data_IF_430942386479
#
_entry.id   IF_430942386479
#
_cell.length_a   1.000
_cell.length_b   1.000
_cell.length_c   1.000
_cell.angle_alpha   90.00
_cell.angle_beta   90.00
_cell.angle_gamma   90.00
#
_symmetry.space_group_name_H-M   'P 1'
#
loop_
_entity.id
_entity.type
_entity.pdbx_description
1 polymer ?
#
# COMPACT_ATOMS: atom_id res chain seq x y z
N UNK A 1 -8.79 34.88 23.50
CA UNK A 1 -8.51 35.37 22.25
C UNK A 1 -8.92 33.74 21.45
N UNK A 2 -9.73 33.78 20.68
CA UNK A 2 -10.13 33.09 19.42
C UNK A 2 -8.85 33.26 18.13
N UNK A 3 -8.18 31.70 17.89
CA UNK A 3 -6.89 31.24 17.34
C UNK A 3 -7.99 31.70 16.09
N UNK A 4 -7.40 32.32 15.09
CA UNK A 4 -7.49 32.16 13.61
C UNK A 4 -7.10 31.12 13.37
N UNK A 5 -8.49 30.39 12.40
CA UNK A 5 -7.86 29.02 11.93
C UNK A 5 -7.19 28.58 10.57
N UNK A 6 -7.00 30.10 9.93
CA UNK A 6 -6.63 30.24 9.00
C UNK A 6 -4.56 29.68 9.55
N UNK A 7 -4.28 29.81 10.50
CA UNK A 7 -2.72 29.29 11.54
C UNK A 7 -3.23 28.04 11.65
N UNK A 8 -3.86 27.41 11.52
CA UNK A 8 -3.95 25.48 12.17
C UNK A 8 -4.18 24.45 11.13
N UNK A 9 -2.98 23.81 10.55
CA UNK A 9 -3.47 22.97 9.77
C UNK A 9 -3.95 21.59 9.74
N UNK A 10 -3.88 21.74 10.98
CA UNK A 10 -4.58 20.09 11.44
C UNK A 10 -5.29 20.75 12.80
N UNK A 11 -6.36 20.33 13.60
CA UNK A 11 -6.65 20.42 15.33
C UNK A 11 -5.93 19.83 16.40
N UNK A 12 -5.47 18.82 15.49
CA UNK A 12 -4.58 17.83 16.61
C UNK A 12 -3.69 18.16 16.36
N UNK A 13 -2.63 18.60 15.92
CA UNK A 13 -1.04 19.16 15.61
C UNK A 13 -0.05 19.11 16.66
N UNK A 14 -0.94 19.22 17.66
CA UNK A 14 -0.28 19.70 19.13
C UNK A 14 0.12 18.65 19.92
N UNK A 15 -0.80 17.76 20.02
CA UNK A 15 -0.58 16.35 20.14
C UNK A 15 0.25 15.57 20.79
N UNK A 16 0.82 15.05 21.51
CA UNK A 16 2.02 14.55 22.22
C UNK A 16 2.18 12.95 21.08
N UNK A 17 0.79 11.96 21.23
CA UNK A 17 0.45 11.21 20.55
C UNK A 17 0.58 10.75 19.12
N UNK A 18 1.26 9.28 19.57
CA UNK A 18 1.48 8.33 18.26
C UNK A 18 0.20 8.74 16.85
N UNK A 19 -0.99 9.18 17.76
CA UNK A 19 -2.49 8.75 16.82
C UNK A 19 -2.37 9.97 15.62
N UNK A 20 -1.63 11.45 16.20
CA UNK A 20 -1.46 12.21 14.98
C UNK A 20 -0.39 12.21 14.12
N UNK A 21 0.61 11.54 14.14
CA UNK A 21 1.42 10.85 13.15
C UNK A 21 1.33 9.87 12.44
N UNK A 22 0.60 9.07 12.74
CA UNK A 22 -0.47 8.15 12.31
C UNK A 22 -1.73 9.37 11.17
N UNK A 23 -2.74 9.65 11.56
CA UNK A 23 -3.55 10.54 10.76
C UNK A 23 -2.92 11.23 9.71
N UNK A 24 -1.66 11.78 9.89
CA UNK A 24 -0.60 13.08 9.11
C UNK A 24 -0.23 11.89 7.71
N UNK A 25 0.29 10.77 8.15
CA UNK A 25 0.96 9.64 7.49
C UNK A 25 -0.11 9.33 6.38
N UNK A 26 -1.10 8.78 7.17
CA UNK A 26 -2.79 8.14 6.08
C UNK A 26 -3.55 9.36 5.40
N UNK A 27 -2.92 10.53 5.79
CA UNK A 27 -3.39 11.72 4.96
C UNK A 27 -1.92 11.51 3.66
N UNK A 28 -1.24 11.90 3.82
CA UNK A 28 0.11 11.56 2.74
C UNK A 28 -0.54 10.22 1.92
N UNK A 29 -0.94 9.31 2.37
CA UNK A 29 -1.29 8.34 1.62
C UNK A 29 -2.30 7.89 1.05
N UNK A 30 -3.55 9.11 1.20
CA UNK A 30 -4.42 9.44 0.75
C UNK A 30 -4.44 9.70 -0.59
N UNK A 31 -3.40 11.14 -0.47
CA UNK A 31 -2.67 12.32 -1.10
C UNK A 31 -2.15 11.11 -2.36
N UNK A 32 -1.39 10.21 -2.08
CA UNK A 32 -0.27 9.96 -3.07
C UNK A 32 -1.49 8.62 -4.26
N UNK A 33 -2.82 8.50 -3.20
CA UNK A 33 -3.52 7.75 -3.99
C UNK A 33 -3.88 7.99 -5.34
N UNK A 34 -4.68 9.48 -4.89
CA UNK A 34 -5.22 10.69 -5.52
C UNK A 34 -4.20 10.65 -6.60
N UNK A 35 -2.61 10.78 -6.75
CA UNK A 35 -1.68 11.48 -7.64
C UNK A 35 -1.79 9.67 -8.59
N UNK A 36 -1.67 8.26 -7.62
CA UNK A 36 -1.76 7.51 -8.52
C UNK A 36 -2.63 7.50 -9.60
N UNK A 37 -4.21 7.55 -8.77
CA UNK A 37 -5.52 7.90 -10.15
C UNK A 37 -5.17 8.40 -11.28
N UNK A 38 -4.60 10.04 -10.71
CA UNK A 38 -4.53 11.02 -11.83
C UNK A 38 -3.24 10.17 -13.45
N UNK A 39 -2.71 9.49 -12.56
CA UNK A 39 -1.42 8.88 -13.54
C UNK A 39 -2.07 7.72 -14.38
N UNK A 40 -2.96 6.90 -13.32
CA UNK A 40 -3.84 5.83 -13.94
C UNK A 40 -4.34 6.19 -15.20
N UNK A 41 -5.54 7.57 -15.14
CA UNK A 41 -6.51 7.99 -15.92
C UNK A 41 -5.90 8.53 -17.39
N UNK A 42 -4.74 8.70 -17.68
CA UNK A 42 -3.93 9.24 -17.99
C UNK A 42 -3.20 7.91 -18.86
N UNK A 43 -3.39 7.23 -18.63
CA UNK A 43 -2.45 5.44 -19.06
C UNK A 43 -3.64 4.92 -19.70
N UNK A 44 -4.82 4.91 -19.46
CA UNK A 44 -6.44 4.63 -19.87
C UNK A 44 -6.68 3.24 -19.51
N UNK A 45 -6.08 2.92 -18.00
CA UNK A 45 -6.46 1.39 -17.31
C UNK A 45 -7.29 1.38 -16.63
N UNK A 46 -8.29 1.47 -17.29
CA UNK A 46 -9.91 1.19 -16.59
C UNK A 46 -10.40 0.70 -15.09
N UNK A 47 -9.54 -0.35 -15.10
CA UNK A 47 -10.00 -1.34 -13.86
C UNK A 47 -8.83 -0.52 -12.51
N UNK A 48 -7.95 -0.09 -12.95
CA UNK A 48 -6.62 0.42 -11.97
C UNK A 48 -7.60 1.36 -11.27
N UNK A 49 -7.57 2.14 -12.20
CA UNK A 49 -8.68 3.39 -11.68
C UNK A 49 -9.88 3.38 -11.21
N UNK A 50 -10.87 2.48 -11.06
CA UNK A 50 -12.00 2.35 -10.65
C UNK A 50 -11.50 1.81 -9.03
N UNK A 51 -10.67 0.57 -9.09
CA UNK A 51 -9.97 -0.10 -7.94
C UNK A 51 -10.04 1.28 -6.66
N UNK A 52 -9.03 2.31 -7.20
CA UNK A 52 -8.29 3.33 -6.96
C UNK A 52 -9.31 4.29 -6.65
N UNK A 53 -10.47 4.34 -7.32
CA UNK A 53 -11.86 5.21 -6.40
C UNK A 53 -12.37 5.08 -5.29
N UNK A 54 -12.27 3.65 -5.45
CA UNK A 54 -12.77 2.77 -3.45
C UNK A 54 -11.88 2.85 -2.73
N UNK A 55 -10.30 2.60 -3.05
CA UNK A 55 -9.17 2.56 -2.08
C UNK A 55 -9.14 4.09 -1.58
N UNK A 56 -9.56 5.16 -2.21
CA UNK A 56 -8.93 6.55 -1.57
C UNK A 56 -9.91 7.01 -0.43
N UNK A 57 -11.60 6.66 -0.82
CA UNK A 57 -11.98 6.89 0.48
C UNK A 57 -12.13 6.01 1.78
N UNK A 58 -10.95 4.64 1.26
CA UNK A 58 -10.90 3.91 2.19
C UNK A 58 -9.70 4.31 2.89
N UNK A 59 -8.41 4.55 2.67
CA UNK A 59 -7.67 5.37 3.40
C UNK A 59 -7.49 6.17 4.52
N UNK A 60 -9.13 7.01 4.37
CA UNK A 60 -9.87 8.13 5.58
C UNK A 60 -10.44 7.52 6.44
N UNK A 61 -11.00 6.01 5.95
CA UNK A 61 -11.97 5.17 7.06
C UNK A 61 -10.76 4.62 7.84
N UNK A 62 -9.53 4.49 7.30
CA UNK A 62 -8.81 3.71 8.36
C UNK A 62 -8.09 4.82 8.98
N UNK A 63 -7.69 6.15 8.57
CA UNK A 63 -7.37 7.14 9.34
C UNK A 63 -8.34 7.79 10.43
N UNK A 64 -9.76 7.65 10.42
CA UNK A 64 -10.61 8.20 11.43
C UNK A 64 -11.02 6.98 12.04
N UNK A 65 -10.41 5.90 12.24
CA UNK A 65 -10.99 4.73 12.82
C UNK A 65 -10.08 4.70 14.14
N UNK A 66 -9.18 5.23 14.33
CA UNK A 66 -8.26 5.29 15.48
C UNK A 66 -8.61 5.70 16.28
N UNK A 67 -9.24 7.12 16.03
CA UNK A 67 -9.71 8.20 16.66
C UNK A 67 -10.98 8.09 17.36
N UNK A 68 -12.00 7.64 16.37
CA UNK A 68 -13.14 7.58 16.11
C UNK A 68 -13.67 6.16 16.08
N UNK A 69 -14.80 6.26 15.58
CA UNK A 69 -15.74 4.54 15.41
C UNK A 69 -14.90 3.79 14.53
N UNK A 70 -14.49 2.17 14.46
CA UNK A 70 -14.40 1.79 13.43
C UNK A 70 -15.32 1.65 12.43
N UNK A 71 -14.59 2.23 10.91
CA UNK A 71 -15.35 2.38 9.59
C UNK A 71 -14.94 1.60 9.06
N UNK A 72 -13.61 0.28 9.35
CA UNK A 72 -13.01 -0.66 8.20
C UNK A 72 -13.95 -1.90 8.28
N UNK A 73 -14.60 -2.53 7.50
CA UNK A 73 -15.21 -4.12 7.56
C UNK A 73 -14.48 -4.31 7.23
N UNK A 74 -14.95 -6.41 7.71
CA UNK A 74 -14.85 -7.75 6.96
C UNK A 74 -14.66 -7.58 5.09
N UNK A 75 -15.86 -6.89 4.98
CA UNK A 75 -16.29 -6.68 3.48
C UNK A 75 -15.37 -5.78 2.64
N UNK A 76 -14.77 -4.71 3.39
CA UNK A 76 -14.12 -4.10 2.99
C UNK A 76 -12.25 -4.34 2.66
N UNK A 77 -12.00 -5.80 3.63
CA UNK A 77 -11.01 -6.36 3.66
C UNK A 77 -10.89 -7.50 2.69
N UNK A 78 -11.83 -8.04 2.67
CA UNK A 78 -12.25 -8.79 1.54
C UNK A 78 -12.32 -8.70 0.08
N UNK A 79 -13.18 -7.52 0.12
CA UNK A 79 -13.01 -6.72 -1.83
C UNK A 79 -11.29 -6.55 -1.51
N UNK A 80 -10.13 -5.86 -1.20
CA UNK A 80 -8.90 -5.52 -1.44
C UNK A 80 -8.55 -6.96 -1.18
N UNK A 81 -8.53 -7.96 -0.81
CA UNK A 81 -8.38 -9.23 -1.01
C UNK A 81 -8.64 -9.73 -2.51
N UNK A 82 -9.80 -10.16 -2.66
CA UNK A 82 -10.51 -10.02 -4.15
C UNK A 82 -9.53 -9.19 -4.94
N UNK A 83 -9.28 -8.00 -5.24
CA UNK A 83 -8.43 -7.00 -6.07
C UNK A 83 -7.20 -7.67 -6.02
N UNK A 84 -6.64 -7.74 -4.82
CA UNK A 84 -5.03 -8.69 -4.54
C UNK A 84 -4.96 -9.72 -5.76
N UNK A 85 -5.69 -10.93 -5.12
CA UNK A 85 -5.80 -11.93 -6.00
C UNK A 85 -5.84 -12.15 -7.58
N UNK A 86 -6.80 -11.14 -8.09
CA UNK A 86 -7.09 -10.38 -9.18
C UNK A 86 -5.94 -9.68 -9.83
N UNK A 87 -4.97 -8.84 -9.35
CA UNK A 87 -3.62 -8.61 -9.89
C UNK A 87 -2.77 -9.79 -9.91
N UNK A 88 -2.25 -10.27 -8.76
CA UNK A 88 -1.12 -11.50 -8.87
C UNK A 88 -1.84 -12.05 -9.84
N UNK A 89 -3.19 -12.81 -10.16
CA UNK A 89 -3.17 -13.66 -11.43
C UNK A 89 -2.60 -12.94 -12.79
N UNK A 90 -2.57 -12.04 -12.77
CA UNK A 90 -2.01 -11.58 -14.40
C UNK A 90 -0.71 -11.09 -14.39
N UNK A 91 0.12 -10.96 -12.97
CA UNK A 91 1.47 -10.66 -13.07
C UNK A 91 2.15 -11.50 -11.92
N UNK A 92 2.15 -13.01 -12.63
CA UNK A 92 2.53 -13.96 -11.35
C UNK A 92 3.88 -13.79 -11.78
N UNK A 93 4.15 -14.22 -12.91
CA UNK A 93 5.80 -14.11 -13.23
C UNK A 93 6.90 -13.33 -12.91
N UNK A 94 6.07 -12.18 -12.67
CA UNK A 94 6.98 -11.01 -12.88
C UNK A 94 7.06 -11.12 -11.31
N UNK A 95 6.05 -10.67 -10.57
CA UNK A 95 6.50 -10.84 -8.97
C UNK A 95 7.33 -12.41 -8.45
N UNK A 96 7.82 -13.08 -8.91
CA UNK A 96 8.57 -14.18 -8.03
C UNK A 96 9.98 -14.03 -7.96
N UNK A 97 10.17 -12.74 -8.25
CA UNK A 97 12.00 -12.26 -8.04
C UNK A 97 11.51 -11.01 -7.19
N UNK A 98 12.10 -10.09 -6.38
CA UNK A 98 12.54 -8.79 -5.88
C UNK A 98 12.88 -7.87 -6.90
N UNK A 99 11.71 -6.83 -7.17
CA UNK A 99 11.95 -5.84 -8.25
C UNK A 99 12.31 -4.53 -7.98
N UNK A 100 13.14 -3.65 -8.81
CA UNK A 100 13.25 -2.38 -8.45
C UNK A 100 11.59 -1.27 -8.64
N UNK A 101 11.75 -0.75 -8.13
CA UNK A 101 9.98 0.38 -8.19
C UNK A 101 10.39 1.19 -9.20
N UNK A 102 10.47 0.99 -10.59
CA UNK A 102 10.41 1.72 -11.96
C UNK A 102 9.12 1.30 -12.49
N UNK A 103 9.51 1.98 -13.60
CA UNK A 103 7.92 1.60 -15.21
C UNK A 103 7.42 3.09 -15.24
N UNK A 104 6.31 3.11 -15.37
CA UNK A 104 5.49 4.07 -16.48
C UNK A 104 5.35 5.21 -15.12
N UNK A 105 4.76 6.77 -15.04
CA UNK A 105 4.45 7.29 -13.95
C UNK A 105 3.01 7.01 -13.48
N UNK A 106 2.36 5.95 -14.12
CA UNK A 106 1.50 5.32 -12.77
C UNK A 106 1.78 4.09 -12.04
N UNK A 107 2.67 3.59 -12.60
CA UNK A 107 3.24 2.25 -11.93
C UNK A 107 4.35 2.99 -10.75
N UNK A 108 5.27 3.87 -11.39
CA UNK A 108 6.15 4.73 -10.08
C UNK A 108 5.23 5.43 -8.86
N UNK A 109 3.92 5.80 -9.09
CA UNK A 109 2.46 6.45 -8.23
C UNK A 109 2.26 5.14 -7.40
N UNK A 110 1.86 4.29 -8.22
CA UNK A 110 1.59 3.22 -7.28
C UNK A 110 2.78 1.96 -6.13
N UNK A 111 4.25 2.62 -6.64
CA UNK A 111 5.51 2.34 -6.10
C UNK A 111 5.00 3.06 -4.80
N UNK A 112 4.91 4.65 -4.92
CA UNK A 112 4.80 5.56 -3.31
C UNK A 112 3.80 5.44 -2.98
N UNK A 113 2.85 5.18 -3.42
CA UNK A 113 1.33 4.58 -2.45
C UNK A 113 2.06 3.27 -1.17
N UNK A 114 2.42 2.62 -2.21
CA UNK A 114 3.06 0.88 -1.33
C UNK A 114 4.07 1.86 -0.12
N UNK A 115 4.73 2.49 -0.56
CA UNK A 115 5.83 3.11 0.55
C UNK A 115 4.51 4.01 1.29
N UNK A 116 3.97 4.62 1.52
CA UNK A 116 3.16 5.26 2.37
C UNK A 116 2.37 4.37 3.15
N UNK A 117 1.35 3.77 2.74
CA UNK A 117 0.82 2.32 3.18
C UNK A 117 1.89 1.63 4.36
N UNK A 118 2.75 1.16 3.85
CA UNK A 118 3.94 0.55 5.13
C UNK A 118 4.82 1.72 5.78
N UNK A 119 4.38 2.80 5.41
CA UNK A 119 5.54 3.83 6.87
C UNK A 119 3.90 4.18 7.71
N UNK A 120 2.33 4.21 7.42
CA UNK A 120 1.76 4.09 7.71
C UNK A 120 0.90 2.61 8.80
N UNK A 121 1.43 1.56 8.36
CA UNK A 121 1.41 0.47 8.93
C UNK A 121 2.26 0.93 10.04
N UNK A 122 3.69 1.28 9.76
CA UNK A 122 4.74 1.41 10.86
C UNK A 122 4.17 2.30 11.65
N UNK A 123 3.26 3.45 11.69
CA UNK A 123 3.17 4.34 12.73
C UNK A 123 1.95 3.91 13.72
N UNK A 124 0.87 2.88 13.01
CA UNK A 124 0.45 2.19 13.98
C UNK A 124 0.40 1.27 14.68
N UNK A 125 1.45 1.00 14.02
CA UNK A 125 2.35 -0.14 15.14
C UNK A 125 2.70 0.78 16.85
N UNK A 126 3.13 1.99 16.64
CA UNK A 126 2.99 2.95 17.71
C UNK A 126 1.97 3.16 18.44
N UNK A 127 1.12 3.65 17.48
CA UNK A 127 -0.15 3.54 17.92
C UNK A 127 -0.75 2.66 19.26
N UNK A 128 -0.68 1.59 18.63
CA UNK A 128 -0.82 0.40 19.38
C UNK A 128 0.10 -0.21 20.86
N UNK A 129 1.10 0.59 21.02
CA UNK A 129 1.89 0.75 22.07
C UNK A 129 1.80 1.59 23.37
N UNK A 130 0.41 2.89 22.81
CA UNK A 130 0.04 3.60 23.35
C UNK A 130 -1.49 3.14 23.63
N UNK A 131 -2.82 2.74 22.93
CA UNK A 131 -4.03 2.21 23.43
C UNK A 131 -4.39 1.34 21.83
N UNK A 132 -5.36 0.79 22.46
CA UNK A 132 -5.99 -0.61 21.53
C UNK A 132 -5.88 -0.30 20.10
N UNK A 133 -6.07 -0.96 19.18
CA UNK A 133 -5.99 -1.01 18.16
C UNK A 133 -6.69 -2.07 17.46
N UNK A 134 -7.65 -1.90 17.03
CA UNK A 134 -8.48 -3.02 16.06
C UNK A 134 -7.52 -3.72 15.02
N UNK A 135 -7.42 -4.92 14.79
CA UNK A 135 -6.42 -5.79 14.19
C UNK A 135 -6.90 -5.98 12.85
N UNK A 136 -8.02 -5.48 12.47
CA UNK A 136 -8.27 -5.06 10.87
C UNK A 136 -7.76 -3.81 10.53
N UNK A 137 -7.08 -2.99 10.87
CA UNK A 137 -6.44 -1.84 10.92
C UNK A 137 -4.97 -2.25 10.19
N UNK A 138 -4.78 -3.20 10.49
CA UNK A 138 -3.40 -3.40 10.41
C UNK A 138 -3.41 -4.66 8.93
N UNK A 139 -4.05 -5.42 9.06
CA UNK A 139 -4.62 -6.25 7.82
C UNK A 139 -4.67 -5.39 6.89
N UNK A 140 -5.80 -4.75 6.77
CA UNK A 140 -6.24 -3.68 5.62
C UNK A 140 -4.73 -2.56 4.76
N UNK A 141 -4.32 -2.33 6.12
CA UNK A 141 -3.03 -1.24 5.60
C UNK A 141 -1.70 -2.78 4.91
N UNK A 142 -1.28 -3.62 5.71
CA UNK A 142 -0.78 -4.45 5.15
C UNK A 142 -1.02 -5.16 3.60
N UNK A 143 -2.12 -5.24 3.63
CA UNK A 143 -2.85 -5.74 2.34
C UNK A 143 -3.36 -4.68 1.65
N UNK A 144 -3.44 -3.42 1.62
CA UNK A 144 -2.85 -1.68 0.52
C UNK A 144 -1.88 -2.02 -0.03
N UNK A 145 -0.85 -1.75 0.87
CA UNK A 145 0.54 -1.86 0.24
C UNK A 145 0.98 -3.27 -0.85
N UNK A 146 0.41 -4.18 -0.42
CA UNK A 146 0.32 -5.09 -1.15
C UNK A 146 -0.16 -4.75 -2.93
N UNK A 147 -1.46 -4.42 -2.56
CA UNK A 147 -2.28 -4.41 -3.29
C UNK A 147 -1.82 -3.56 -4.98
N UNK A 148 -1.26 -2.10 -3.81
CA UNK A 148 -0.65 -1.52 -4.92
C UNK A 148 0.90 -1.40 -5.27
N UNK A 149 1.69 -2.60 -4.82
CA UNK A 149 2.62 -3.13 -5.47
C UNK A 149 1.91 -4.69 -6.89
N UNK A 150 1.64 -4.67 -6.45
CA UNK A 150 0.60 -5.84 -8.27
C UNK A 150 -0.08 -4.61 -9.30
N UNK A 151 -0.41 -4.15 -8.27
CA UNK A 151 -1.17 -2.63 -9.78
C UNK A 151 0.10 -2.14 -10.38
N UNK A 152 0.98 -1.68 -9.54
CA UNK A 152 2.13 -1.28 -10.06
C UNK A 152 3.31 -1.96 -10.92
N UNK A 153 3.12 -3.27 -10.71
CA UNK A 153 3.51 -4.56 -11.98
C UNK A 153 2.71 -4.58 -12.96
N UNK A 154 1.33 -5.00 -12.81
CA UNK A 154 -0.06 -4.72 -13.31
C UNK A 154 0.40 -3.75 -14.44
N UNK A 155 0.13 -1.98 -13.71
CA UNK A 155 0.96 -1.00 -14.87
C UNK A 155 1.90 -1.22 -15.76
N UNK A 156 2.68 -1.46 -15.72
CA UNK A 156 4.25 -2.20 -16.04
C UNK A 156 4.12 -3.24 -17.65
N UNK A 157 3.26 -3.72 -17.16
CA UNK A 157 3.06 -5.19 -17.56
C UNK A 157 1.81 -4.02 -19.16
N UNK A 158 0.77 -3.73 -18.64
CA UNK A 158 0.09 -3.18 -19.43
C UNK A 158 0.83 -2.11 -20.65
N UNK A 159 1.61 -1.85 -20.17
CA UNK A 159 2.84 -0.58 -20.43
C UNK A 159 3.66 -1.53 -21.50
N UNK A 160 4.20 -2.76 -21.55
CA UNK A 160 4.92 -3.25 -22.08
C UNK A 160 6.08 -3.05 -21.49
N UNK A 161 6.56 -2.91 -20.40
CA UNK A 161 7.82 -2.47 -19.36
C UNK A 161 7.76 -3.47 -18.56
N UNK A 162 8.79 -4.62 -19.02
CA UNK A 162 10.01 -5.01 -17.86
C UNK A 162 10.16 -4.48 -16.57
N UNK A 163 10.26 -5.33 -16.01
CA UNK A 163 10.60 -5.33 -14.42
C UNK A 163 12.32 -5.78 -14.40
N UNK A 164 12.21 -4.63 -13.34
CA UNK A 164 13.53 -4.92 -13.26
C UNK A 164 13.86 -5.64 -11.92
N UNK A 165 14.80 -7.19 -11.93
CA UNK A 165 15.05 -7.77 -11.16
C UNK A 165 16.11 -7.06 -10.12
N UNK A 166 15.85 -7.13 -8.95
CA UNK A 166 17.06 -6.27 -7.71
C UNK A 166 17.51 -8.02 -7.34
N UNK A 167 19.01 -7.81 -7.25
CA UNK A 167 20.01 -8.59 -6.48
C UNK A 167 20.94 -8.23 -5.59
N UNK A 168 20.16 -8.72 -4.07
CA UNK A 168 21.08 -8.53 -2.84
C UNK A 168 22.28 -8.49 -3.15
N UNK A 169 23.26 -7.74 -2.74
CA UNK A 169 24.34 -8.15 -2.40
C UNK A 169 24.38 -8.11 -1.16
N UNK A 170 23.62 -8.03 -0.12
CA UNK A 170 23.70 -7.98 1.46
C UNK A 170 22.90 -9.22 1.97
N UNK A 171 22.01 -9.46 1.42
CA UNK A 171 21.22 -10.78 1.42
C UNK A 171 21.36 -11.89 0.27
N UNK A 172 22.15 -12.50 -0.33
CA UNK A 172 22.39 -13.70 -0.85
C UNK A 172 21.34 -14.78 -1.03
N UNK A 173 21.28 -14.66 -2.25
CA UNK A 173 19.81 -16.12 -2.02
C UNK A 173 20.31 -17.22 -2.18
N UNK A 174 20.15 -17.71 -1.17
CA UNK A 174 20.28 -19.42 -0.66
C UNK A 174 19.91 -20.30 -2.18
N UNK A 175 21.22 -20.65 -2.26
CA UNK A 175 21.14 -21.80 -3.53
C UNK A 175 20.22 -22.58 -2.56
N UNK A 176 19.07 -23.21 -3.98
CA UNK A 176 17.96 -24.07 -3.39
C UNK A 176 18.77 -25.58 -3.98
N UNK A 177 18.41 -25.84 -2.48
CA UNK A 177 18.99 -27.38 -2.65
C UNK A 177 18.70 -28.31 -3.61
N UNK A 178 19.18 -28.49 -4.93
CA UNK A 178 18.92 -29.53 -6.35
C UNK A 178 19.00 -30.95 -5.16
N UNK A 179 17.70 -31.48 -5.02
CA UNK A 179 17.38 -32.64 -4.64
C UNK A 179 17.96 -33.58 -5.31
N UNK A 180 19.02 -34.07 -5.79
CA UNK A 180 19.65 -35.00 -6.17
C UNK A 180 19.13 -36.73 -5.26
N UNK A 181 18.35 -36.70 -5.66
CA UNK A 181 17.36 -38.28 -5.80
C UNK A 181 17.81 -39.21 -7.00
N UNK A 182 19.21 -39.02 -7.14
CA UNK A 182 19.23 -40.60 -7.25
C UNK A 182 19.35 -41.59 -6.52
N UNK A 183 18.44 -42.51 -7.15
CA UNK A 183 17.83 -44.02 -6.71
C UNK A 183 18.71 -44.45 -7.32
N UNK A 184 19.85 -45.07 -6.38
CA UNK A 184 20.90 -46.17 -7.14
C UNK A 184 19.66 -47.25 -7.13
N UNK A 185 19.98 -48.67 -7.64
CA UNK A 185 19.80 -49.42 -7.99
C UNK A 185 20.35 -50.32 -6.93
#
# INVERSE_FOLDING_TARGET
VKKDARYSCYPFMREKASTVDFEIRTDSLTTHLGVALAAVKKEDVQVVAEDLLLMLPMAYHVNGSVRGKLAVTEEDLSWLSERYDFYVRHVKEEIQSFVLPQGTEAASALHLCRSEAKKSYRTLHKVSEEREVPAILFDYLGLLANVCFVMAVFMNQQAGIAEIRFISKSYPMKKKKENNNEKSI
#
